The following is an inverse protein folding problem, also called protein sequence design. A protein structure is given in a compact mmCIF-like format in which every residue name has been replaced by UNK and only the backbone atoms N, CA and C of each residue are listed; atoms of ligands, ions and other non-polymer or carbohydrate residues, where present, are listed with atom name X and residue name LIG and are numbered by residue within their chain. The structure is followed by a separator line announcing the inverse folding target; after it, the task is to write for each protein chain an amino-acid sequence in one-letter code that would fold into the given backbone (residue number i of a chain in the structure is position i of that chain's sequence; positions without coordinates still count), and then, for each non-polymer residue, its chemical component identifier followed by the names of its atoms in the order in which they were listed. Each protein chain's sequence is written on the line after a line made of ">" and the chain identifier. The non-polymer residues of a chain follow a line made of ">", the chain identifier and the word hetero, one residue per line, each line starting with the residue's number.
data_IF_090833528173
#
_entry.id   IF_090833528173
#
_cell.length_a   1.000
_cell.length_b   1.000
_cell.length_c   1.000
_cell.angle_alpha   90.00
_cell.angle_beta   90.00
_cell.angle_gamma   90.00
#
_symmetry.space_group_name_H-M   'P 1'
#
loop_
_entity.id
_entity.type
_entity.pdbx_description
1 polymer ?
#
# COMPACT_ATOMS: atom_id res chain seq x y z
N UNK A 1 0.32 -4.42 -10.84
CA UNK A 1 1.45 -2.78 -10.78
C UNK A 1 1.84 -3.17 -9.56
N UNK A 2 3.13 -3.27 -9.29
CA UNK A 2 3.79 -2.51 -7.78
C UNK A 2 3.30 -1.29 -7.45
N UNK A 3 3.22 -1.04 -6.41
CA UNK A 3 3.07 0.28 -6.43
C UNK A 3 4.85 1.24 -6.93
N UNK A 4 5.88 0.94 -6.40
CA UNK A 4 7.15 1.12 -7.55
C UNK A 4 7.25 1.07 -8.62
N UNK A 5 6.44 0.61 -9.34
CA UNK A 5 6.49 0.44 -11.02
C UNK A 5 5.58 1.46 -11.44
N UNK A 6 4.53 2.09 -10.30
CA UNK A 6 3.52 3.35 -10.72
C UNK A 6 4.43 4.53 -10.25
N UNK A 7 5.25 4.43 -9.98
CA UNK A 7 6.37 5.56 -9.30
C UNK A 7 7.51 5.82 -10.27
N UNK A 8 8.02 4.63 -11.24
CA UNK A 8 9.18 4.72 -11.28
C UNK A 8 8.58 5.44 -12.89
N UNK A 9 7.52 5.44 -13.41
CA UNK A 9 7.03 5.74 -14.49
C UNK A 9 7.27 7.51 -14.83
N UNK A 10 7.69 7.92 -13.03
CA UNK A 10 7.04 9.70 -13.22
C UNK A 10 8.49 10.31 -12.54
N UNK A 11 8.81 9.62 -11.74
CA UNK A 11 10.23 9.64 -10.98
C UNK A 11 11.73 9.24 -11.01
N UNK A 12 11.70 8.32 -11.99
CA UNK A 12 12.81 7.58 -12.49
C UNK A 12 13.22 6.70 -11.66
N UNK A 13 14.12 5.99 -10.85
CA UNK A 13 15.02 4.91 -10.80
C UNK A 13 14.34 4.97 -9.14
N UNK A 14 13.52 4.85 -8.81
CA UNK A 14 12.75 4.69 -7.44
C UNK A 14 13.19 3.07 -6.63
N UNK A 15 14.20 3.36 -5.90
CA UNK A 15 14.46 2.03 -5.37
C UNK A 15 13.11 1.25 -4.41
N UNK A 16 12.98 -0.12 -4.89
CA UNK A 16 12.18 -0.97 -4.43
C UNK A 16 13.15 -2.05 -3.41
N UNK A 17 12.55 -1.53 -1.75
CA UNK A 17 13.71 -1.75 -0.52
C UNK A 17 12.56 -3.35 -0.24
N UNK A 18 11.68 -3.88 -0.84
CA UNK A 18 11.02 -4.90 -0.93
C UNK A 18 10.02 -5.59 0.55
N UNK A 19 9.84 -6.51 0.10
CA UNK A 19 8.93 -6.78 1.69
C UNK A 19 9.54 -7.41 2.56
N UNK A 20 9.31 -6.96 3.50
CA UNK A 20 10.12 -6.92 4.99
C UNK A 20 8.85 -7.42 6.15
N UNK A 21 9.12 -8.73 7.05
CA UNK A 21 9.03 -9.03 8.03
C UNK A 21 9.28 -8.21 9.58
N UNK A 22 7.80 -7.94 10.13
CA UNK A 22 8.33 -6.90 11.02
C UNK A 22 7.70 -7.15 12.51
N UNK A 23 7.42 -7.11 14.04
CA UNK A 23 6.43 -6.83 14.97
C UNK A 23 6.01 -5.75 14.91
N UNK A 24 5.52 -5.21 14.13
CA UNK A 24 4.77 -3.83 14.17
C UNK A 24 3.46 -4.01 15.01
N UNK A 25 3.59 -3.30 16.10
CA UNK A 25 2.28 -3.20 16.93
C UNK A 25 0.89 -3.50 16.02
N UNK A 26 0.57 -2.50 14.93
CA UNK A 26 -0.10 -2.47 13.93
C UNK A 26 -0.71 -3.69 12.86
N UNK A 27 0.58 -4.68 12.83
CA UNK A 27 0.75 -6.04 12.23
C UNK A 27 0.12 -7.22 13.17
N UNK A 28 0.54 -6.79 14.28
CA UNK A 28 0.25 -7.62 15.16
C UNK A 28 -1.10 -8.47 15.88
N UNK A 29 -1.82 -9.14 16.38
CA UNK A 29 -3.00 -9.81 16.51
C UNK A 29 -4.32 -9.08 15.50
N UNK A 30 -3.80 -8.95 14.19
CA UNK A 30 -4.78 -8.26 13.39
C UNK A 30 -4.95 -9.61 12.54
N UNK A 31 -6.65 -9.95 12.96
CA UNK A 31 -7.60 -10.51 12.42
C UNK A 31 -7.80 -10.93 10.88
N UNK A 32 -7.74 -10.03 10.32
CA UNK A 32 -7.39 -9.58 9.00
C UNK A 32 -6.04 -9.67 8.43
N UNK A 33 -6.03 -9.27 6.90
CA UNK A 33 -4.61 -9.04 5.81
C UNK A 33 -3.93 -7.69 6.50
N UNK A 34 -3.11 -7.33 6.95
CA UNK A 34 -2.22 -6.33 7.28
C UNK A 34 -1.00 -5.99 6.41
N UNK A 35 -0.97 -4.73 6.44
CA UNK A 35 0.56 -4.68 5.73
C UNK A 35 1.01 -2.97 6.68
N UNK A 36 2.12 -2.50 6.17
CA UNK A 36 2.63 -1.69 6.48
C UNK A 36 3.21 -1.11 5.23
N UNK A 37 3.14 0.43 5.02
CA UNK A 37 3.64 0.66 3.63
C UNK A 37 5.11 1.94 3.73
N UNK A 38 5.94 1.88 4.41
CA UNK A 38 6.52 3.28 3.72
C UNK A 38 6.87 3.80 2.70
N UNK A 39 6.35 4.91 2.71
CA UNK A 39 6.70 5.14 1.12
C UNK A 39 7.58 6.49 1.20
N UNK A 40 8.26 6.44 1.86
CA UNK A 40 9.31 7.86 1.46
C UNK A 40 10.09 7.67 2.96
N UNK A 41 11.49 7.99 2.70
CA UNK A 41 12.28 8.57 3.90
C UNK A 41 12.28 10.09 4.07
N UNK A 42 11.99 10.48 4.96
CA UNK A 42 12.11 12.08 5.51
C UNK A 42 13.85 12.05 5.61
N UNK A 43 14.10 11.07 6.13
CA UNK A 43 16.02 11.77 6.56
C UNK A 43 16.76 11.82 5.01
N UNK A 44 16.04 11.35 3.93
CA UNK A 44 16.80 11.50 2.47
C UNK A 44 16.25 13.19 1.88
N UNK A 45 16.97 14.26 2.25
CA UNK A 45 16.25 15.25 1.58
C UNK A 45 15.52 15.47 0.54
N UNK A 46 16.34 14.45 -0.75
CA UNK A 46 15.36 14.58 -1.82
C UNK A 46 14.27 13.74 -1.94
N UNK A 47 13.95 12.42 -1.01
CA UNK A 47 12.44 12.19 -0.89
C UNK A 47 11.79 12.91 0.03
N UNK A 48 11.82 13.80 1.20
CA UNK A 48 11.60 14.79 1.61
C UNK A 48 11.05 15.97 0.85
N UNK A 49 11.98 16.41 -0.07
CA UNK A 49 11.01 17.57 -1.12
C UNK A 49 9.90 16.90 -2.00
N UNK A 50 10.18 15.10 -2.56
CA UNK A 50 9.43 14.68 -3.19
C UNK A 50 7.88 14.76 -2.51
N UNK A 51 8.16 14.31 -1.15
CA UNK A 51 7.21 14.15 -0.34
C UNK A 51 6.32 15.34 0.36
N UNK A 52 6.76 16.08 0.12
CA UNK A 52 6.40 17.69 0.14
C UNK A 52 5.42 17.87 -0.92
N UNK A 53 5.05 17.48 -1.75
CA UNK A 53 4.52 17.62 -3.35
C UNK A 53 3.29 17.07 -3.25
N UNK A 54 2.08 17.91 -3.19
CA UNK A 54 1.06 16.99 -3.50
C UNK A 54 0.77 16.18 -4.50
N UNK A 55 1.08 16.36 -6.10
CA UNK A 55 0.96 15.20 -7.02
C UNK A 55 2.31 14.14 -6.63
N UNK A 56 3.19 14.07 -6.06
CA UNK A 56 4.11 12.48 -5.65
C UNK A 56 2.87 11.85 -4.62
N UNK A 57 2.04 12.94 -3.52
CA UNK A 57 1.57 11.55 -2.46
C UNK A 57 0.43 11.74 -3.33
N UNK A 58 -0.19 12.03 -4.37
CA UNK A 58 -1.44 11.65 -4.95
C UNK A 58 -0.79 10.64 -5.81
N UNK A 59 -0.02 10.33 -6.48
CA UNK A 59 0.50 9.24 -7.27
C UNK A 59 0.81 8.19 -6.25
N UNK A 60 1.56 8.58 -5.18
CA UNK A 60 1.25 7.13 -3.93
C UNK A 60 0.00 6.90 -3.87
N UNK A 61 -0.99 7.43 -3.36
CA UNK A 61 -2.19 6.96 -3.18
C UNK A 61 -3.08 6.47 -3.93
N UNK A 62 -2.65 6.71 -5.24
CA UNK A 62 -3.12 5.92 -6.52
C UNK A 62 -3.06 4.22 -6.58
N UNK A 63 -1.57 4.26 -6.28
CA UNK A 63 -0.47 3.19 -6.52
C UNK A 63 -0.69 2.00 -5.66
N UNK A 64 -1.46 2.76 -4.04
CA UNK A 64 -1.97 1.87 -3.37
C UNK A 64 -3.20 1.45 -3.40
N UNK A 65 -3.79 2.37 -3.88
CA UNK A 65 -5.69 1.46 -3.93
C UNK A 65 -5.35 0.85 -4.97
N UNK A 66 -4.88 0.77 -6.18
CA UNK A 66 -4.90 -0.39 -7.14
C UNK A 66 -4.13 -1.53 -6.67
N UNK A 67 -3.23 -1.53 -6.41
CA UNK A 67 -2.75 -2.68 -5.02
C UNK A 67 -3.62 -3.46 -4.67
N UNK A 68 -4.56 -2.51 -3.81
CA UNK A 68 -5.74 -2.94 -3.16
C UNK A 68 -7.00 -3.58 -3.81
N UNK A 69 -7.21 -3.22 -4.81
CA UNK A 69 -8.17 -3.65 -6.03
C UNK A 69 -7.78 -4.98 -6.61
N UNK A 70 -6.28 -4.84 -6.60
CA UNK A 70 -5.68 -6.08 -7.58
C UNK A 70 -5.85 -7.19 -6.47
N UNK A 71 -5.72 -6.69 -5.23
CA UNK A 71 -5.36 -8.17 -4.12
C UNK A 71 -6.93 -8.54 -3.52
N UNK A 72 -7.65 -7.25 -3.98
CA UNK A 72 -9.35 -7.85 -3.24
C UNK A 72 -9.98 -8.75 -4.91
N UNK A 73 -9.72 -8.72 -5.82
CA UNK A 73 -9.95 -9.30 -7.06
C UNK A 73 -9.34 -10.61 -6.81
N UNK A 74 -8.19 -11.07 -6.64
CA UNK A 74 -7.23 -11.92 -6.04
C UNK A 74 -7.82 -13.16 -5.27
N UNK A 75 -8.47 -11.83 -3.98
CA UNK A 75 -8.27 -12.99 -3.03
C UNK A 75 -9.48 -14.21 -2.89
N UNK A 76 -9.18 -15.17 -2.43
CA UNK A 76 -9.74 -16.67 -1.89
C UNK A 76 -11.20 -16.28 -2.15
N UNK A 77 -12.06 -16.76 -2.34
CA UNK A 77 -14.05 -16.65 -2.23
C UNK A 77 -14.25 -16.65 -0.77
N UNK A 78 -13.42 -16.94 -0.09
CA UNK A 78 -13.56 -17.04 2.18
C UNK A 78 -13.51 -15.72 2.54
N UNK A 79 -12.71 -15.09 2.21
CA UNK A 79 -12.60 -13.68 2.49
C UNK A 79 -13.46 -12.64 1.73
N UNK A 80 -13.87 -13.03 0.02
CA UNK A 80 -14.67 -12.16 -0.65
C UNK A 80 -16.53 -12.42 0.44
N UNK A 81 -17.05 -13.54 0.58
CA UNK A 81 -17.74 -14.43 1.72
C UNK A 81 -17.84 -13.73 2.99
N UNK A 82 -17.15 -13.45 3.81
CA UNK A 82 -16.50 -12.49 4.81
C UNK A 82 -17.09 -10.95 5.17
N UNK A 83 -16.71 -10.73 3.87
CA UNK A 83 -17.04 -8.94 3.72
C UNK A 83 -18.77 -8.90 3.10
N UNK A 84 -19.08 -9.70 2.26
CA UNK A 84 -20.04 -9.53 1.92
C UNK A 84 -21.27 -9.81 3.08
N UNK A 85 -20.96 -10.67 4.44
CA UNK A 85 -21.50 -11.06 5.31
C UNK A 85 -21.68 -9.99 6.41
N UNK A 86 -20.70 -9.30 6.60
CA UNK A 86 -21.06 -8.18 7.13
C UNK A 86 -21.27 -7.16 6.72
N UNK A 87 -21.66 -6.93 5.22
CA UNK A 87 -22.82 -5.39 4.71
C UNK A 87 -24.45 -5.49 5.13
N UNK A 88 -24.73 -7.23 5.30
CA UNK A 88 -26.37 -7.40 5.40
C UNK A 88 -26.96 -6.83 7.02
N UNK A 89 -26.21 -6.33 7.93
CA UNK A 89 -26.44 -6.53 9.37
C UNK A 89 -27.15 -5.37 9.80
N UNK A 90 -27.31 -4.48 8.62
CA UNK A 90 -27.87 -3.01 8.96
C UNK A 90 -29.24 -2.62 8.11
#
# INVERSE_FOLDING_TARGET
>A
RSMISGLDDNYGDVPDLGVKQALFYVLFGAKMPSILVEVSFISNPEEEKLLSQDEYRMNIAQAIAEGLRTYTASAPAIQKMAVFSNNRAD
#
